data_IF_958346522687
#
_entry.id   IF_958346522687
#
_cell.length_a   1.000
_cell.length_b   1.000
_cell.length_c   1.000
_cell.angle_alpha   90.00
_cell.angle_beta   90.00
_cell.angle_gamma   90.00
#
_symmetry.space_group_name_H-M   'P 1'
#
loop_
_entity.id
_entity.type
_entity.pdbx_description
1 polymer ?
#
# COMPACT_ATOMS: atom_id res chain seq x y z
N UNK A 1 32.47 -25.15 -2.10
CA UNK A 1 31.56 -24.17 -1.86
C UNK A 1 30.46 -23.15 -2.85
N UNK A 2 29.43 -23.82 -3.00
CA UNK A 2 28.50 -23.62 -3.94
C UNK A 2 27.53 -22.52 -3.69
N UNK A 3 27.76 -21.50 -4.52
CA UNK A 3 27.00 -20.28 -4.07
C UNK A 3 25.30 -20.70 -4.37
N UNK A 4 24.31 -20.74 -3.16
CA UNK A 4 23.01 -20.70 -3.25
C UNK A 4 22.44 -19.26 -3.65
N UNK A 5 21.93 -19.26 -4.95
CA UNK A 5 21.06 -17.98 -5.69
C UNK A 5 20.05 -18.36 -4.79
N UNK A 6 19.39 -17.43 -4.31
CA UNK A 6 17.75 -17.39 -4.18
C UNK A 6 17.21 -16.89 -5.31
N UNK A 7 16.75 -17.98 -6.18
CA UNK A 7 15.05 -17.33 -7.19
C UNK A 7 13.89 -17.25 -6.29
N UNK A 8 13.64 -16.38 -6.96
CA UNK A 8 11.95 -15.50 -6.45
C UNK A 8 11.36 -17.05 -6.61
N UNK A 9 10.75 -17.44 -6.02
CA UNK A 9 9.72 -18.34 -6.03
C UNK A 9 8.19 -17.32 -6.94
N UNK A 10 7.69 -17.85 -8.48
CA UNK A 10 6.43 -17.08 -8.88
C UNK A 10 5.18 -17.55 -8.09
N UNK A 11 4.89 -16.79 -6.79
CA UNK A 11 4.24 -16.96 -5.90
C UNK A 11 3.12 -16.38 -6.58
N UNK A 12 2.06 -16.76 -7.02
CA UNK A 12 0.42 -16.10 -7.93
C UNK A 12 0.48 -15.49 -8.36
N UNK A 13 -0.13 -16.23 -9.42
CA UNK A 13 -0.41 -15.60 -10.83
C UNK A 13 -1.42 -14.32 -10.83
N UNK A 14 -2.45 -15.07 -9.73
CA UNK A 14 -3.88 -14.29 -9.77
C UNK A 14 -3.98 -12.72 -9.04
N UNK A 15 -3.12 -12.57 -8.35
CA UNK A 15 -2.47 -11.07 -7.63
C UNK A 15 -2.04 -10.61 -9.18
N UNK A 16 -0.80 -11.00 -9.60
CA UNK A 16 -0.50 -9.95 -10.45
C UNK A 16 -1.18 -9.76 -11.72
N UNK A 17 -2.43 -10.51 -12.18
CA UNK A 17 -3.54 -9.83 -13.15
C UNK A 17 -4.25 -9.27 -12.41
N UNK A 18 -4.60 -9.16 -11.24
CA UNK A 18 -5.45 -8.58 -10.51
C UNK A 18 -5.09 -6.63 -10.88
N UNK A 19 -4.08 -6.89 -10.37
CA UNK A 19 -2.97 -5.66 -10.11
C UNK A 19 -2.73 -5.07 -11.45
N UNK A 20 -2.74 -5.70 -12.48
CA UNK A 20 -2.70 -5.14 -13.97
C UNK A 20 -4.05 -4.43 -14.33
N UNK A 21 -4.85 -5.14 -13.90
CA UNK A 21 -6.45 -5.03 -13.71
C UNK A 21 -7.01 -3.73 -13.38
N UNK A 22 -6.57 -3.73 -12.07
CA UNK A 22 -6.35 -1.85 -11.15
C UNK A 22 -5.94 -1.27 -11.87
N UNK A 23 -4.88 -1.42 -12.54
CA UNK A 23 -4.05 -0.57 -13.03
C UNK A 23 -4.71 0.39 -14.37
N UNK A 24 -5.41 -0.39 -15.13
CA UNK A 24 -6.19 0.53 -16.25
C UNK A 24 -7.41 0.57 -15.87
N UNK A 25 -7.86 0.14 -14.70
CA UNK A 25 -9.14 0.82 -13.87
C UNK A 25 -8.74 1.94 -13.71
N UNK A 26 -7.51 2.22 -13.11
CA UNK A 26 -7.63 3.46 -12.55
C UNK A 26 -7.19 4.75 -13.78
N UNK A 27 -6.66 4.24 -14.52
CA UNK A 27 -6.64 4.99 -16.16
C UNK A 27 -7.74 5.62 -16.25
N UNK A 28 -8.77 4.58 -16.61
CA UNK A 28 -9.83 5.42 -17.25
C UNK A 28 -11.00 6.46 -16.05
N UNK A 29 -10.35 6.17 -15.17
CA UNK A 29 -11.12 6.91 -13.82
C UNK A 29 -10.07 8.38 -13.89
N UNK A 30 -9.25 8.26 -14.61
CA UNK A 30 -8.46 9.68 -15.09
C UNK A 30 -8.03 9.68 -14.06
N UNK A 31 -7.35 8.66 -13.06
CA UNK A 31 -5.67 8.95 -11.62
C UNK A 31 -4.46 9.57 -12.49
N UNK A 32 -3.79 10.60 -12.15
CA UNK A 32 -2.70 10.78 -13.06
C UNK A 32 -1.43 9.35 -12.73
N UNK A 33 -0.63 9.39 -13.99
CA UNK A 33 -0.03 8.19 -13.87
C UNK A 33 1.19 8.42 -12.50
N UNK A 34 1.92 9.06 -11.76
CA UNK A 34 2.23 9.04 -10.63
C UNK A 34 1.70 7.99 -9.47
N UNK A 35 0.53 8.61 -9.61
CA UNK A 35 -0.56 7.79 -8.63
C UNK A 35 -0.81 6.86 -8.96
N UNK A 36 -0.93 5.72 -9.95
CA UNK A 36 -1.65 5.08 -10.41
C UNK A 36 -0.48 4.27 -9.99
N UNK A 37 1.41 4.57 -10.53
CA UNK A 37 2.71 3.43 -10.32
C UNK A 37 2.37 3.62 -8.61
N UNK A 38 2.26 4.52 -7.52
CA UNK A 38 2.54 4.71 -6.37
C UNK A 38 1.33 3.43 -5.59
N UNK A 39 -0.06 3.33 -6.34
CA UNK A 39 -1.03 2.35 -5.56
C UNK A 39 -0.46 1.23 -6.31
N UNK A 40 -0.07 1.07 -7.62
CA UNK A 40 0.80 -0.45 -7.71
C UNK A 40 1.66 -0.97 -7.29
N UNK A 41 2.29 -0.20 -6.99
CA UNK A 41 3.88 -0.50 -6.17
C UNK A 41 3.06 -0.82 -4.55
N UNK A 42 2.33 -0.45 -3.93
CA UNK A 42 1.73 -0.70 -2.34
C UNK A 42 0.73 -2.08 -2.66
N UNK A 43 0.01 -2.25 -3.92
CA UNK A 43 -0.42 -2.84 -3.91
C UNK A 43 0.59 -4.25 -4.20
N UNK A 44 1.62 -4.67 -4.95
CA UNK A 44 2.59 -5.35 -5.27
C UNK A 44 3.36 -5.54 -3.45
N UNK A 45 3.69 -4.60 -2.88
CA UNK A 45 4.26 -5.00 -1.73
C UNK A 45 3.21 -5.17 -0.43
N UNK A 46 1.85 -5.62 -1.03
CA UNK A 46 0.81 -6.12 -0.07
C UNK A 46 0.77 -7.82 -0.52
N UNK A 47 0.82 -7.85 -1.66
CA UNK A 47 0.78 -9.26 -2.41
C UNK A 47 1.74 -10.27 -2.04
N UNK A 48 2.74 -10.15 -1.87
CA UNK A 48 3.81 -10.19 -1.27
C UNK A 48 4.03 -11.19 0.09
N UNK A 49 3.03 -10.48 1.06
CA UNK A 49 2.77 -10.55 2.41
C UNK A 49 1.35 -10.85 2.59
N UNK A 50 0.31 -11.12 1.61
CA UNK A 50 -1.23 -11.51 2.35
C UNK A 50 -1.94 -11.55 0.32
N UNK A 51 -3.13 -12.89 0.62
CA UNK A 51 -3.88 -12.77 -0.55
C UNK A 51 -4.72 -11.70 -0.46
N UNK A 52 -4.77 -10.43 -1.73
CA UNK A 52 -5.33 -9.17 -1.87
C UNK A 52 -6.67 -9.53 -1.87
N UNK A 53 -7.07 -11.05 -2.38
CA UNK A 53 -9.06 -11.00 -1.91
C UNK A 53 -9.36 -11.45 -0.78
N UNK A 54 -8.33 -11.58 0.22
CA UNK A 54 -8.72 -11.85 1.83
C UNK A 54 -8.41 -10.42 2.30
N UNK A 55 -9.32 -9.15 3.02
CA UNK A 55 -9.14 -8.41 3.58
C UNK A 55 -8.64 -8.50 5.31
N UNK A 56 -9.10 -9.24 5.47
CA UNK A 56 -8.27 -9.45 6.98
C UNK A 56 -6.99 -10.00 6.70
N UNK A 57 -6.25 -10.90 6.10
CA UNK A 57 -5.36 -10.72 5.97
C UNK A 57 -4.24 -9.88 5.52
N UNK A 58 -4.87 -9.04 4.95
CA UNK A 58 -4.60 -7.60 4.39
C UNK A 58 -4.03 -6.64 5.45
N UNK A 59 -5.27 -6.84 6.86
CA UNK A 59 -5.37 -5.91 7.59
C UNK A 59 -3.99 -6.19 8.72
N UNK A 60 -3.84 -7.57 8.77
CA UNK A 60 -2.83 -7.88 9.39
C UNK A 60 -1.18 -7.83 9.28
N UNK A 61 -1.48 -7.97 7.64
CA UNK A 61 -0.23 -7.64 7.21
C UNK A 61 0.03 -6.18 6.94
N UNK A 62 -0.76 -5.04 6.80
CA UNK A 62 -0.68 -4.03 7.71
C UNK A 62 0.13 -3.60 8.93
N UNK A 63 -0.94 -4.00 9.60
CA UNK A 63 -0.56 -3.44 11.27
C UNK A 63 0.81 -4.23 11.81
N UNK A 64 1.09 -4.95 10.83
CA UNK A 64 2.84 -5.59 11.33
C UNK A 64 4.05 -4.98 10.41
N UNK A 65 3.51 -3.71 9.59
CA UNK A 65 4.95 -3.14 9.01
C UNK A 65 5.43 -2.00 9.99
N UNK A 66 6.23 -2.13 9.93
CA UNK A 66 7.36 -1.20 10.58
C UNK A 66 7.46 0.20 10.01
N UNK A 67 6.47 0.83 9.09
CA UNK A 67 6.09 1.91 8.78
C UNK A 67 5.43 3.02 9.95
N UNK A 68 5.54 4.25 9.39
CA UNK A 68 4.63 5.23 9.63
C UNK A 68 3.26 5.19 9.86
N UNK A 69 2.59 5.87 10.53
CA UNK A 69 0.82 5.91 10.33
C UNK A 69 0.11 6.25 8.88
N UNK A 70 1.28 7.07 8.54
CA UNK A 70 0.48 7.82 7.26
C UNK A 70 0.86 6.84 6.27
N UNK A 71 2.05 6.28 6.25
CA UNK A 71 2.39 5.31 5.57
C UNK A 71 1.04 4.14 5.17
N UNK A 72 1.03 3.88 6.41
CA UNK A 72 -0.27 2.67 6.63
C UNK A 72 -1.45 3.07 6.05
N UNK A 73 -1.69 4.17 6.73
CA UNK A 73 -2.88 4.75 5.69
C UNK A 73 -3.02 4.90 4.12
N UNK A 74 -1.92 5.36 3.70
CA UNK A 74 -1.52 5.30 2.24
C UNK A 74 -1.52 3.92 1.60
N UNK A 75 -1.15 3.04 2.43
CA UNK A 75 -1.35 1.35 2.07
C UNK A 75 -2.91 1.00 1.77
N UNK A 76 -4.04 1.39 3.18
CA UNK A 76 -5.12 0.80 2.96
C UNK A 76 -5.76 1.76 2.14
N UNK A 77 -5.91 3.50 2.02
CA UNK A 77 -6.17 3.99 0.56
C UNK A 77 -6.20 3.41 -0.59
N UNK A 78 -4.70 2.61 -0.70
CA UNK A 78 -4.72 2.38 -1.83
C UNK A 78 -5.51 0.53 -2.18
N UNK A 79 -5.34 -0.02 -1.01
CA UNK A 79 -6.41 -1.25 -1.12
C UNK A 79 -7.70 -0.85 -1.03
N UNK A 80 -8.45 0.16 -0.46
CA UNK A 80 -9.75 0.28 -0.62
C UNK A 80 -10.24 0.44 -1.94
N UNK A 81 -9.71 1.04 -2.94
CA UNK A 81 -9.75 1.42 -4.24
C UNK A 81 -9.67 0.09 -4.83
N UNK A 82 -8.62 -0.67 -4.80
CA UNK A 82 -8.78 -1.78 -4.88
C UNK A 82 -10.18 -2.60 -4.97
N UNK A 83 -10.55 -3.05 -3.63
CA UNK A 83 -11.39 -4.01 -2.70
C UNK A 83 -13.10 -3.16 -3.72
N UNK A 84 -13.31 -1.42 -3.63
CA UNK A 84 -14.27 -1.54 -4.52
C UNK A 84 -14.52 -1.59 -5.71
N UNK A 85 -13.03 -1.69 -6.80
CA UNK A 85 -13.39 -2.29 -7.91
C UNK A 85 -13.82 -3.88 -7.89
N UNK A 86 -13.67 -4.52 -7.09
CA UNK A 86 -13.22 -6.15 -7.20
C UNK A 86 -14.81 -6.28 -6.26
N UNK A 87 -15.58 -5.33 -5.89
CA UNK A 87 -16.52 -5.59 -5.11
C UNK A 87 -16.42 -6.27 -3.84
N UNK A 88 -15.18 -6.46 -3.07
CA UNK A 88 -14.52 -6.80 -1.74
C UNK A 88 -15.59 -6.02 -0.71
N UNK A 89 -16.01 -6.73 0.53
CA UNK A 89 -16.47 -5.71 1.33
C UNK A 89 -15.33 -5.52 2.30
N UNK A 90 -14.73 -3.59 2.54
CA UNK A 90 -13.89 -4.01 3.14
C UNK A 90 -14.08 -2.53 4.40
N UNK A 91 -13.62 -2.74 5.28
CA UNK A 91 -14.09 -1.92 6.52
C UNK A 91 -12.58 -1.03 6.98
N UNK A 92 -11.99 -0.15 6.16
CA UNK A 92 -10.69 0.44 6.25
C UNK A 92 -10.35 0.62 7.77
N UNK A 93 -8.78 -0.33 8.74
CA UNK A 93 -9.05 0.29 9.77
C UNK A 93 -8.12 1.76 9.90
N UNK A 94 -8.75 2.21 11.04
CA UNK A 94 -8.52 3.80 11.29
C UNK A 94 -6.58 3.77 11.86
N UNK A 95 -6.14 4.12 10.87
CA UNK A 95 -4.56 4.59 10.67
C UNK A 95 -5.18 6.34 10.77
N UNK A 96 -4.43 6.71 11.87
CA UNK A 96 -4.35 8.64 11.68
C UNK A 96 -2.72 9.05 11.17
N UNK A 97 -2.99 10.02 10.24
CA UNK A 97 -1.42 10.83 10.36
C UNK A 97 -1.30 11.68 11.23
N UNK A 98 -0.10 11.61 12.04
CA UNK A 98 0.36 12.14 13.46
C UNK A 98 0.62 13.39 12.32
N UNK A 99 0.03 14.31 12.23
CA UNK A 99 0.41 15.92 11.97
C UNK A 99 1.93 16.42 12.82
N UNK A 100 2.81 16.39 12.36
CA UNK A 100 3.98 17.66 12.82
C UNK A 100 3.74 18.98 12.41
N UNK A 101 4.10 19.54 13.85
CA UNK A 101 3.59 20.99 14.07
C UNK A 101 5.25 21.40 13.35
N UNK A 102 5.20 22.84 12.29
CA UNK A 102 6.07 23.01 11.51
C UNK A 102 7.33 23.57 13.20
N UNK A 103 8.81 23.52 13.02
CA UNK A 103 9.51 23.25 14.07
C UNK A 103 9.47 25.28 14.15
N UNK A 104 9.52 26.19 14.83
CA UNK A 104 9.14 27.34 15.30
C UNK A 104 10.53 27.64 16.31
N UNK A 105 11.31 28.10 15.55
CA UNK A 105 12.43 28.85 16.74
C UNK A 105 11.91 29.29 17.85
N UNK A 106 12.91 29.22 19.23
CA UNK A 106 12.29 30.14 20.24
C UNK A 106 12.70 31.36 20.24
N UNK A 107 12.20 32.19 20.63
CA UNK A 107 12.70 33.91 20.89
C UNK A 107 14.25 33.97 21.50
N UNK A 108 14.39 32.93 21.96
CA UNK A 108 15.84 32.62 22.92
C UNK A 108 17.14 32.39 21.53
N UNK A 109 16.85 31.74 20.68
CA UNK A 109 17.39 31.62 19.46
C UNK A 109 17.83 32.55 18.33
N UNK A 110 17.00 33.39 18.53
CA UNK A 110 17.06 34.81 17.57
C UNK A 110 18.12 35.78 17.96
N UNK A 111 19.57 35.81 18.97
CA UNK A 111 19.82 36.64 19.44
C UNK A 111 21.40 36.39 18.42
#
# INVERSE_FOLDING_TARGET
MAKVGSTPTPGSNGNTQSILDHAFHLKKEGYRKSTIISRLKALKGLSMKADLLNPEAVKVAISMLPVTEGRKENLVNAYLVFCRQHKIPFTPPRYRRVERVPWIPLESEVD
#
